data_IF_748846084740
#
_entry.id   IF_748846084740
#
_cell.length_a   1.000
_cell.length_b   1.000
_cell.length_c   1.000
_cell.angle_alpha   90.00
_cell.angle_beta   90.00
_cell.angle_gamma   90.00
#
_symmetry.space_group_name_H-M   'P 1'
#
loop_
_entity.id
_entity.type
_entity.pdbx_description
1 polymer ?
#
# COMPACT_ATOMS: atom_id res chain seq x y z
N UNK A 1 4.08 -21.97 37.48
CA UNK A 1 3.36 -22.61 36.50
C UNK A 1 3.52 -21.86 35.29
N UNK A 2 4.49 -21.63 34.82
CA UNK A 2 4.30 -20.10 33.77
C UNK A 2 5.92 -20.29 33.07
N UNK A 3 6.28 -21.65 32.74
CA UNK A 3 7.56 -22.17 31.88
C UNK A 3 7.38 -22.73 30.47
N UNK A 4 5.88 -22.98 30.49
CA UNK A 4 5.89 -24.22 29.00
C UNK A 4 5.20 -23.22 28.15
N UNK A 5 5.12 -22.39 27.77
CA UNK A 5 4.25 -21.12 26.70
C UNK A 5 5.76 -20.52 26.13
N UNK A 6 6.30 -19.82 26.51
CA UNK A 6 8.03 -19.67 25.39
C UNK A 6 8.52 -20.55 25.04
N UNK A 7 8.41 -22.14 25.55
CA UNK A 7 9.20 -22.71 23.93
C UNK A 7 8.40 -23.61 23.31
N UNK A 8 7.06 -23.09 23.04
CA UNK A 8 6.38 -23.35 21.91
C UNK A 8 6.14 -22.96 20.90
N UNK A 9 6.27 -21.29 21.17
CA UNK A 9 6.33 -20.01 20.49
C UNK A 9 7.59 -19.85 19.47
N UNK A 10 9.04 -20.38 20.51
CA UNK A 10 9.88 -20.44 19.63
C UNK A 10 10.13 -21.46 18.66
N UNK A 11 9.44 -22.82 18.73
CA UNK A 11 9.27 -23.70 17.75
C UNK A 11 8.74 -23.74 16.92
N UNK A 12 7.67 -22.96 16.66
CA UNK A 12 6.68 -22.73 15.62
C UNK A 12 7.01 -21.14 14.50
N UNK A 13 8.08 -20.34 15.21
CA UNK A 13 8.82 -19.16 14.38
C UNK A 13 10.03 -19.67 13.96
N UNK A 14 10.92 -20.77 14.01
CA UNK A 14 11.63 -21.31 13.56
C UNK A 14 11.51 -22.01 12.21
N UNK A 15 10.08 -22.82 12.59
CA UNK A 15 9.89 -23.88 11.15
C UNK A 15 9.24 -23.26 9.99
N UNK A 16 8.87 -21.80 10.50
CA UNK A 16 8.37 -20.50 9.30
C UNK A 16 10.05 -19.82 8.22
N UNK A 17 10.69 -20.14 9.57
CA UNK A 17 11.90 -19.29 8.77
C UNK A 17 12.54 -20.56 7.81
N UNK A 18 12.62 -21.95 8.19
CA UNK A 18 13.25 -22.53 7.63
C UNK A 18 12.62 -22.92 5.92
N UNK A 19 10.99 -22.91 6.17
CA UNK A 19 10.15 -22.86 4.91
C UNK A 19 10.52 -21.66 4.12
N UNK A 20 10.97 -20.46 4.76
CA UNK A 20 11.35 -19.15 4.09
C UNK A 20 12.70 -19.27 3.21
N UNK A 21 13.40 -20.10 4.28
CA UNK A 21 15.12 -20.07 3.21
C UNK A 21 15.19 -21.25 2.25
N UNK A 22 13.49 -22.26 2.71
CA UNK A 22 13.96 -23.45 1.39
C UNK A 22 13.48 -23.08 -0.15
N UNK A 23 12.01 -21.89 -0.18
CA UNK A 23 11.58 -21.52 -1.21
C UNK A 23 12.42 -20.31 -1.49
N UNK A 24 13.03 -19.69 -0.62
CA UNK A 24 14.15 -18.67 -1.26
C UNK A 24 15.38 -19.21 -2.47
N UNK A 25 15.54 -20.43 -2.03
CA UNK A 25 16.56 -20.88 -3.00
C UNK A 25 16.10 -21.61 -4.87
N UNK A 26 14.97 -21.79 -4.42
CA UNK A 26 13.78 -21.88 -5.69
C UNK A 26 13.92 -20.81 -6.27
N UNK A 27 13.07 -19.86 -6.19
CA UNK A 27 12.88 -18.51 -6.43
C UNK A 27 14.14 -17.93 -6.99
N UNK A 28 15.31 -18.44 -6.61
CA UNK A 28 16.51 -17.94 -7.51
C UNK A 28 17.23 -18.28 -8.23
N UNK A 29 16.60 -19.13 -9.08
CA UNK A 29 16.98 -19.44 -10.05
C UNK A 29 15.79 -19.11 -11.69
N UNK A 30 14.86 -17.99 -11.14
CA UNK A 30 14.08 -17.68 -12.11
C UNK A 30 14.09 -15.95 -12.74
N UNK A 31 14.84 -15.39 -11.92
CA UNK A 31 15.32 -13.83 -12.31
C UNK A 31 15.82 -13.26 -12.40
N UNK A 32 16.54 -12.75 -13.60
CA UNK A 32 17.60 -12.08 -14.00
C UNK A 32 18.23 -11.19 -13.09
N UNK A 33 19.66 -10.72 -13.34
CA UNK A 33 20.59 -10.22 -12.20
C UNK A 33 20.82 -8.79 -12.16
N UNK A 34 19.90 -8.08 -13.16
CA UNK A 34 19.88 -6.65 -12.73
C UNK A 34 19.13 -5.82 -11.79
N UNK A 35 18.23 -6.41 -11.14
CA UNK A 35 17.09 -6.61 -10.31
C UNK A 35 17.61 -6.30 -9.01
N UNK A 36 18.11 -6.97 -8.89
CA UNK A 36 18.68 -8.05 -6.95
C UNK A 36 19.90 -6.96 -6.39
N UNK A 37 20.74 -5.96 -7.32
CA UNK A 37 21.45 -5.13 -6.35
C UNK A 37 21.17 -4.08 -5.48
N UNK A 38 19.44 -3.26 -5.99
CA UNK A 38 19.07 -2.71 -5.38
C UNK A 38 18.22 -3.08 -4.45
N UNK A 39 17.29 -4.61 -4.54
CA UNK A 39 16.93 -4.91 -3.43
C UNK A 39 17.46 -5.58 -2.00
N UNK A 40 18.56 -5.67 -2.46
CA UNK A 40 19.18 -6.73 -1.31
C UNK A 40 19.88 -5.60 -0.19
N UNK A 41 20.42 -4.45 -0.76
CA UNK A 41 20.95 -3.01 0.41
C UNK A 41 19.25 -2.75 0.81
N UNK A 42 18.49 -2.49 0.38
CA UNK A 42 17.01 -2.06 1.17
C UNK A 42 16.88 -3.21 2.33
N UNK A 43 16.43 -4.46 2.18
CA UNK A 43 16.27 -5.77 3.06
C UNK A 43 17.57 -5.35 3.88
N UNK A 44 18.36 -5.41 3.82
CA UNK A 44 20.25 -5.47 4.48
C UNK A 44 19.59 -3.82 5.55
N UNK A 45 19.14 -3.36 5.26
CA UNK A 45 18.89 -1.83 6.12
C UNK A 45 17.62 -2.58 7.39
N UNK A 46 16.72 -2.94 6.60
CA UNK A 46 15.35 -3.11 7.05
C UNK A 46 15.41 -3.99 8.07
N UNK A 47 16.29 -5.22 7.83
CA UNK A 47 16.83 -6.17 9.05
C UNK A 47 17.36 -5.87 9.64
N UNK A 48 18.54 -5.06 9.60
CA UNK A 48 19.06 -4.08 10.60
C UNK A 48 18.28 -2.81 11.79
N UNK A 49 17.58 -2.10 11.06
CA UNK A 49 16.02 -1.55 11.81
C UNK A 49 15.24 -2.34 12.53
N UNK A 50 14.92 -3.82 12.13
CA UNK A 50 14.25 -4.36 12.82
C UNK A 50 14.64 -4.82 14.38
N UNK A 51 16.71 -5.73 14.10
CA UNK A 51 17.06 -6.06 14.96
C UNK A 51 17.71 -4.85 16.22
N UNK A 52 17.10 -3.46 15.68
CA UNK A 52 17.56 -2.19 16.71
C UNK A 52 16.60 -2.02 17.44
N UNK A 53 14.65 -1.92 16.73
CA UNK A 53 13.74 -1.83 17.26
C UNK A 53 13.43 -2.83 18.41
N UNK A 54 13.71 -3.67 18.33
CA UNK A 54 13.86 -5.52 19.28
C UNK A 54 15.43 -5.03 20.96
N UNK A 55 16.07 -4.29 20.56
CA UNK A 55 17.06 -4.38 21.50
C UNK A 55 17.29 -2.29 22.29
N UNK A 56 15.92 -1.80 21.63
CA UNK A 56 16.62 -0.56 22.75
C UNK A 56 14.95 -0.36 23.35
N UNK A 57 15.14 -0.96 24.73
CA UNK A 57 14.29 -0.67 25.56
C UNK A 57 14.70 0.37 26.87
N UNK A 58 14.30 1.89 26.59
CA UNK A 58 14.29 2.79 27.60
C UNK A 58 14.11 4.13 27.18
N UNK A 59 12.70 4.82 27.28
CA UNK A 59 13.34 6.33 27.63
C UNK A 59 12.32 7.19 26.69
N UNK A 60 11.79 6.33 25.65
CA UNK A 60 10.76 7.06 24.70
C UNK A 60 10.03 7.88 25.33
N UNK A 61 9.52 8.92 24.55
CA UNK A 61 8.43 9.82 25.08
C UNK A 61 7.21 9.72 24.29
N UNK A 62 6.31 9.45 24.51
CA UNK A 62 4.70 9.20 24.10
C UNK A 62 4.05 10.73 23.55
N UNK A 63 4.17 10.14 21.97
CA UNK A 63 3.21 11.23 21.20
C UNK A 63 2.04 11.64 20.76
N UNK A 64 0.75 11.89 21.81
CA UNK A 64 -0.37 11.54 21.25
C UNK A 64 -1.19 12.90 20.17
N UNK A 65 -1.88 11.95 19.56
CA UNK A 65 -2.88 12.71 18.76
C UNK A 65 -4.11 12.66 18.82
N UNK A 66 -4.99 13.37 18.88
CA UNK A 66 -6.67 13.69 19.20
C UNK A 66 -7.16 13.07 17.45
N UNK A 67 -7.90 12.19 17.25
CA UNK A 67 -8.90 11.78 15.86
C UNK A 67 -10.28 11.94 16.19
N UNK A 68 -11.46 12.37 15.73
CA UNK A 68 -12.45 11.89 16.02
C UNK A 68 -12.76 11.56 17.45
N UNK A 69 -12.10 12.66 18.55
CA UNK A 69 -12.11 12.37 20.29
C UNK A 69 -11.74 11.24 20.36
N UNK A 70 -11.31 10.65 20.05
CA UNK A 70 -10.14 9.52 20.41
C UNK A 70 -8.30 10.12 20.49
N UNK A 71 -8.29 9.67 21.27
CA UNK A 71 -6.82 9.64 21.57
C UNK A 71 -5.90 8.39 20.97
N UNK A 72 -4.85 8.79 20.28
CA UNK A 72 -3.78 7.66 19.82
C UNK A 72 -2.50 7.71 19.82
N UNK A 73 -1.53 7.37 20.31
CA UNK A 73 -0.25 7.38 21.16
C UNK A 73 0.68 6.69 19.90
N UNK A 74 2.00 7.53 20.20
CA UNK A 74 3.11 6.79 18.94
C UNK A 74 4.08 6.99 20.24
N UNK A 75 4.52 5.60 20.15
CA UNK A 75 5.93 5.29 21.36
C UNK A 75 7.22 6.21 20.12
N UNK A 76 7.67 6.93 20.74
CA UNK A 76 9.66 7.00 19.86
C UNK A 76 10.51 6.89 20.53
N UNK A 77 10.96 5.92 20.04
CA UNK A 77 12.32 5.95 19.85
C UNK A 77 13.37 6.13 19.01
N UNK A 78 14.69 6.59 19.83
CA UNK A 78 15.63 8.03 19.19
C UNK A 78 16.83 7.33 18.99
N UNK A 79 17.56 6.92 18.10
CA UNK A 79 18.87 6.85 17.93
C UNK A 79 19.86 7.95 17.77
N UNK A 80 21.13 8.07 17.33
CA UNK A 80 21.65 9.45 16.52
C UNK A 80 20.98 10.04 15.68
N UNK A 81 20.65 8.90 14.40
CA UNK A 81 20.67 9.84 13.16
C UNK A 81 18.78 9.64 12.93
N UNK A 82 18.01 8.69 13.40
CA UNK A 82 17.17 8.16 13.03
C UNK A 82 15.95 8.77 14.64
N UNK A 83 14.67 9.33 14.50
CA UNK A 83 13.52 8.31 15.53
C UNK A 83 13.26 7.61 14.46
N UNK A 84 12.10 6.35 15.64
CA UNK A 84 11.22 5.73 15.21
C UNK A 84 10.12 5.48 15.49
N UNK A 85 9.03 6.15 15.31
CA UNK A 85 7.52 6.05 15.86
C UNK A 85 6.63 4.89 15.82
N UNK A 86 6.54 4.49 16.74
CA UNK A 86 5.17 3.08 16.37
C UNK A 86 3.99 3.72 17.05
N UNK A 87 3.03 2.97 16.76
CA UNK A 87 1.42 2.95 17.45
C UNK A 87 1.57 1.70 18.30
N UNK A 88 1.51 1.79 19.63
CA UNK A 88 1.39 0.87 20.22
C UNK A 88 0.18 0.03 20.40
N UNK A 89 -0.20 -1.17 20.06
CA UNK A 89 -1.12 -1.77 20.51
C UNK A 89 -0.74 -2.94 20.61
N UNK A 90 -1.39 -4.83 20.42
CA UNK A 90 -0.68 -5.76 20.71
C UNK A 90 0.04 -6.00 18.93
N UNK A 91 -0.16 -5.60 17.95
CA UNK A 91 -0.07 -5.77 17.03
C UNK A 91 0.91 -4.09 16.40
N UNK A 92 2.07 -3.76 15.66
CA UNK A 92 2.19 -2.89 14.76
C UNK A 92 1.71 -2.41 13.80
N UNK A 93 0.74 -1.58 14.44
CA UNK A 93 -0.60 -1.04 13.51
C UNK A 93 0.44 -0.18 12.43
N UNK A 94 1.15 1.27 12.98
CA UNK A 94 1.79 2.06 11.92
C UNK A 94 3.46 1.73 12.66
N UNK A 95 4.10 1.84 11.12
CA UNK A 95 5.53 2.18 11.54
C UNK A 95 5.59 3.16 10.79
N UNK A 96 6.78 4.30 11.64
CA UNK A 96 7.43 5.49 10.96
C UNK A 96 9.07 5.58 11.17
N UNK A 97 9.34 5.54 10.48
CA UNK A 97 11.23 6.04 10.16
C UNK A 97 11.55 7.38 10.08
N UNK A 98 12.09 8.27 11.03
CA UNK A 98 12.34 9.42 10.57
C UNK A 98 14.09 9.74 10.33
N UNK A 99 14.56 10.31 9.54
CA UNK A 99 15.67 10.59 8.82
C UNK A 99 16.12 12.16 9.17
N UNK A 100 16.91 12.02 10.33
CA UNK A 100 17.18 13.71 10.89
C UNK A 100 17.56 14.37 9.86
N UNK A 101 19.00 14.15 9.21
CA UNK A 101 19.99 14.33 7.97
C UNK A 101 19.25 14.64 6.66
N UNK A 102 18.50 14.16 6.37
CA UNK A 102 17.25 14.24 4.95
C UNK A 102 16.10 15.05 5.48
N UNK A 103 15.53 15.38 6.56
CA UNK A 103 14.18 15.83 6.98
C UNK A 103 13.44 14.94 6.40
N UNK A 104 13.08 13.74 6.72
CA UNK A 104 12.54 12.83 6.17
C UNK A 104 11.27 12.35 7.12
N UNK A 105 9.95 11.83 7.15
CA UNK A 105 9.74 10.97 7.36
C UNK A 105 9.12 10.03 6.60
N UNK A 106 9.35 8.83 6.29
CA UNK A 106 9.32 7.58 5.70
C UNK A 106 8.03 6.57 6.62
N UNK A 107 6.64 6.47 5.78
CA UNK A 107 5.75 5.50 6.55
C UNK A 107 5.92 4.39 5.87
N UNK A 108 6.72 3.24 6.81
CA UNK A 108 7.01 2.08 6.01
C UNK A 108 5.99 1.35 6.03
N UNK A 109 4.96 1.01 7.11
CA UNK A 109 3.56 -0.17 7.23
C UNK A 109 2.58 1.00 7.83
N UNK A 110 1.52 0.11 7.56
CA UNK A 110 -0.33 0.38 8.00
C UNK A 110 -0.87 -0.86 8.06
N UNK A 111 -1.01 -1.36 9.22
CA UNK A 111 -1.91 -2.90 9.81
C UNK A 111 -3.19 -2.41 9.33
N UNK A 112 -4.03 -3.54 9.04
CA UNK A 112 -5.23 -3.29 9.04
C UNK A 112 -6.13 -3.85 9.72
N UNK A 113 -5.64 -4.43 10.92
CA UNK A 113 -6.30 -5.10 11.97
C UNK A 113 -7.20 -4.00 12.58
N UNK A 114 -8.26 -4.71 13.07
CA UNK A 114 -9.48 -3.70 13.55
C UNK A 114 -9.22 -2.96 15.28
N UNK A 115 -8.03 -4.01 15.76
CA UNK A 115 -7.60 -3.73 16.74
C UNK A 115 -7.09 -2.30 16.98
N UNK A 116 -6.42 -1.61 15.85
CA UNK A 116 -5.35 -0.75 15.67
C UNK A 116 -6.49 0.74 15.64
N UNK A 117 -7.79 0.56 15.84
CA UNK A 117 -8.76 1.20 16.28
C UNK A 117 -9.59 1.22 17.18
N UNK A 118 -9.65 2.55 18.10
CA UNK A 118 -10.56 2.62 19.04
C UNK A 118 -11.92 2.48 18.67
N UNK A 119 -12.28 2.68 17.64
CA UNK A 119 -13.45 3.15 16.36
C UNK A 119 -13.30 2.03 15.24
N UNK A 120 -14.18 0.93 15.40
CA UNK A 120 -14.24 -0.53 14.98
C UNK A 120 -14.50 -0.06 13.29
N UNK A 121 -14.59 1.16 12.68
CA UNK A 121 -14.99 1.36 11.60
C UNK A 121 -14.52 0.57 10.38
N UNK A 122 -15.03 0.70 9.32
CA UNK A 122 -14.82 -0.52 8.01
C UNK A 122 -13.25 0.34 7.39
N UNK A 123 -12.68 1.12 7.83
CA UNK A 123 -11.60 1.78 7.04
C UNK A 123 -10.37 1.83 7.67
N UNK A 124 -10.06 1.06 8.52
CA UNK A 124 -9.04 0.62 9.35
C UNK A 124 -7.37 1.34 9.09
N UNK A 125 -6.93 0.91 7.64
CA UNK A 125 -6.21 1.26 7.12
C UNK A 125 -5.75 3.04 6.43
N UNK A 126 -6.94 3.28 6.05
CA UNK A 126 -7.49 4.83 5.47
C UNK A 126 -7.44 6.08 6.93
N UNK A 127 -7.73 5.12 7.76
CA UNK A 127 -8.05 6.40 9.31
C UNK A 127 -6.59 6.06 9.92
N UNK A 128 -5.83 4.89 9.74
CA UNK A 128 -4.78 5.07 10.53
C UNK A 128 -3.39 5.92 9.55
N UNK A 129 -3.94 6.00 8.20
CA UNK A 129 -3.06 6.60 7.39
C UNK A 129 -3.66 8.06 7.78
N UNK A 130 -4.51 8.51 7.98
CA UNK A 130 -5.01 10.04 8.64
C UNK A 130 -4.53 10.29 9.43
N UNK A 131 -4.57 9.30 11.11
CA UNK A 131 -3.88 9.83 12.05
C UNK A 131 -2.30 10.01 11.76
N UNK A 132 -1.84 9.09 11.39
CA UNK A 132 -0.02 9.47 10.86
C UNK A 132 0.24 10.52 10.55
N UNK A 133 -0.39 10.94 9.23
CA UNK A 133 0.08 12.14 8.78
C UNK A 133 0.08 12.97 9.21
N UNK A 134 -1.91 13.16 10.29
CA UNK A 134 -1.47 14.07 11.21
C UNK A 134 -0.48 14.34 12.28
N UNK A 135 -0.57 13.15 12.98
CA UNK A 135 0.69 12.76 13.72
C UNK A 135 2.10 13.85 13.43
N UNK A 136 2.52 13.13 12.42
CA UNK A 136 3.57 14.05 11.15
C UNK A 136 3.78 15.22 11.25
N UNK A 137 2.75 15.72 10.60
CA UNK A 137 2.31 17.47 10.47
C UNK A 137 2.47 18.16 11.85
N UNK A 138 1.67 17.47 12.50
CA UNK A 138 1.82 18.46 14.19
C UNK A 138 3.07 18.37 15.12
N UNK A 139 4.25 17.65 14.85
CA UNK A 139 5.19 17.35 14.90
C UNK A 139 6.65 17.96 14.63
N UNK A 140 6.57 18.25 13.54
CA UNK A 140 6.85 18.49 11.97
C UNK A 140 7.96 19.13 12.53
N UNK A 141 8.20 20.43 13.09
CA UNK A 141 9.43 21.29 13.58
C UNK A 141 10.03 20.24 14.73
N UNK A 142 9.08 19.53 15.43
CA UNK A 142 9.74 18.60 16.38
C UNK A 142 10.54 17.86 15.85
N UNK A 143 10.54 16.98 14.87
CA UNK A 143 11.51 16.41 14.40
C UNK A 143 12.18 16.95 13.26
N UNK A 144 12.21 18.12 13.07
CA UNK A 144 12.61 18.95 12.02
C UNK A 144 12.30 18.52 10.24
N UNK A 145 10.93 17.90 10.22
CA UNK A 145 11.12 17.14 8.94
C UNK A 145 10.35 17.97 8.33
N UNK A 146 10.37 17.95 6.60
CA UNK A 146 9.69 19.05 5.65
C UNK A 146 9.33 17.99 4.64
N UNK A 147 9.21 16.64 4.74
CA UNK A 147 8.76 15.61 4.00
C UNK A 147 7.92 14.38 4.65
N UNK A 148 6.87 14.04 3.95
CA UNK A 148 6.65 12.51 4.20
C UNK A 148 6.56 11.94 2.98
N UNK A 149 7.33 10.29 3.21
CA UNK A 149 7.69 9.88 2.18
C UNK A 149 7.11 8.15 2.59
N UNK A 150 6.51 7.35 1.68
CA UNK A 150 6.48 5.95 1.41
C UNK A 150 6.61 5.45 0.03
N UNK A 151 6.40 3.96 0.03
CA UNK A 151 6.22 3.12 -0.95
C UNK A 151 5.01 2.42 -1.12
N UNK A 152 4.33 2.69 -2.20
CA UNK A 152 3.36 1.99 -2.61
C UNK A 152 3.49 0.31 -2.95
N UNK A 153 3.07 -0.40 -1.72
CA UNK A 153 3.23 -1.74 -1.67
C UNK A 153 1.57 -2.43 -1.59
N UNK A 154 0.38 -1.03 -1.37
CA UNK A 154 -0.61 -1.76 -1.25
C UNK A 154 -1.38 -2.74 -1.91
N UNK A 155 -1.69 -3.59 -1.17
CA UNK A 155 -3.01 -4.74 -1.95
C UNK A 155 -4.59 -4.65 -1.28
N UNK A 156 -5.05 -4.98 -2.29
CA UNK A 156 -6.45 -5.83 -1.54
C UNK A 156 -6.84 -6.81 -1.95
N UNK A 157 -7.11 -7.86 -0.71
CA UNK A 157 -7.40 -9.05 -0.97
C UNK A 157 -9.16 -9.73 -1.47
N UNK A 158 -8.54 -9.99 -2.08
CA UNK A 158 -10.02 -10.97 -2.45
C UNK A 158 -10.75 -12.11 -1.93
N UNK A 159 -11.31 -12.04 -0.86
CA UNK A 159 -12.37 -13.25 0.14
C UNK A 159 -12.29 -14.70 -1.02
N UNK A 160 -12.93 -14.52 -2.28
CA UNK A 160 -13.20 -15.26 -2.42
C UNK A 160 -12.55 -16.64 -3.07
N UNK A 161 -11.52 -15.59 -3.79
CA UNK A 161 -10.36 -16.46 -4.53
C UNK A 161 -9.21 -16.46 -3.78
N UNK A 162 -8.91 -15.61 -3.05
CA UNK A 162 -7.83 -15.32 -1.92
C UNK A 162 -6.50 -14.63 -2.66
N UNK A 163 -6.80 -14.25 -4.09
CA UNK A 163 -5.58 -13.23 -4.83
C UNK A 163 -5.88 -11.67 -4.42
N UNK A 164 -4.61 -11.73 -4.29
CA UNK A 164 -3.95 -10.01 -4.13
C UNK A 164 -4.38 -9.01 -5.30
N UNK A 165 -4.89 -7.81 -5.68
CA UNK A 165 -5.30 -6.88 -6.05
C UNK A 165 -4.03 -6.03 -5.92
N UNK A 166 -3.61 -5.68 -6.69
CA UNK A 166 -2.79 -4.26 -6.81
C UNK A 166 -3.54 -2.66 -6.39
N UNK A 167 -3.09 -2.35 -5.41
CA UNK A 167 -4.37 -1.32 -4.95
C UNK A 167 -4.07 -0.32 -5.32
N UNK A 168 -3.09 0.61 -6.13
CA UNK A 168 -2.39 1.32 -7.09
C UNK A 168 -2.93 1.04 -8.36
N UNK A 169 -2.72 -0.04 -8.72
CA UNK A 169 -3.78 -0.13 -10.03
C UNK A 169 -5.31 -0.57 -10.50
N UNK A 170 -6.33 -1.03 -9.18
CA UNK A 170 -7.35 -0.70 -9.41
C UNK A 170 -7.86 0.45 -8.85
N UNK A 171 -7.02 1.54 -8.10
CA UNK A 171 -7.88 2.74 -7.76
C UNK A 171 -7.40 3.53 -8.98
N UNK A 172 -6.48 3.72 -9.76
CA UNK A 172 -6.00 4.33 -11.41
C UNK A 172 -7.15 3.97 -12.31
N UNK A 173 -7.67 2.63 -12.12
CA UNK A 173 -8.71 2.32 -12.67
C UNK A 173 -9.95 2.67 -12.64
N UNK A 174 -10.21 3.41 -11.04
CA UNK A 174 -11.76 3.62 -10.60
C UNK A 174 -11.52 4.81 -10.77
N UNK A 175 -10.34 5.29 -10.41
CA UNK A 175 -10.68 7.12 -9.94
C UNK A 175 -9.36 8.26 -10.94
N UNK A 176 -8.34 7.05 -11.75
CA UNK A 176 -7.53 8.27 -12.57
C UNK A 176 -5.88 8.49 -11.37
N UNK A 177 -6.40 8.12 -9.77
CA UNK A 177 -5.59 8.16 -8.66
C UNK A 177 -4.46 6.85 -8.24
N UNK A 178 -3.99 6.59 -7.69
CA UNK A 178 -3.07 6.05 -6.72
C UNK A 178 -3.63 6.36 -5.02
N UNK A 179 -3.69 4.93 -4.26
CA UNK A 179 -4.61 5.69 -3.17
C UNK A 179 -3.44 6.55 -2.26
N UNK A 180 -2.46 6.77 -2.16
CA UNK A 180 -1.68 7.95 -2.01
C UNK A 180 -2.29 9.00 -2.73
N UNK A 181 -2.27 9.10 -3.51
CA UNK A 181 -2.30 10.14 -4.61
C UNK A 181 -3.59 11.01 -4.05
N UNK A 182 -4.46 10.45 -3.45
CA UNK A 182 -6.05 11.22 -3.65
C UNK A 182 -5.06 12.31 -2.05
N UNK A 183 -4.20 11.92 -1.94
CA UNK A 183 -4.10 13.03 0.21
C UNK A 183 -2.49 14.38 -0.65
N UNK A 184 -2.35 14.05 -1.82
CA UNK A 184 -1.23 14.64 -2.48
C UNK A 184 -0.14 14.12 -2.67
N UNK A 185 -0.04 12.85 -2.30
CA UNK A 185 1.62 12.17 -2.40
C UNK A 185 1.40 12.05 -4.16
N UNK A 186 2.71 12.63 -4.54
CA UNK A 186 3.50 12.48 -5.93
C UNK A 186 4.77 11.79 -5.94
N UNK A 187 5.04 11.28 -7.48
CA UNK A 187 5.79 10.27 -7.44
C UNK A 187 7.61 10.75 -7.31
N UNK A 188 8.43 10.30 -6.77
CA UNK A 188 9.42 10.95 -6.18
C UNK A 188 10.75 10.03 -6.78
N UNK A 189 11.86 10.80 -6.96
CA UNK A 189 13.40 10.09 -6.97
C UNK A 189 13.49 9.51 -5.19
N UNK A 190 14.06 8.44 -4.89
CA UNK A 190 14.65 7.29 -3.87
C UNK A 190 16.01 7.88 -4.11
N UNK A 191 17.01 8.61 -4.53
CA UNK A 191 18.30 9.11 -4.16
C UNK A 191 17.99 10.49 -3.84
N UNK A 192 17.22 11.18 -4.00
CA UNK A 192 17.04 12.48 -3.94
C UNK A 192 15.94 13.16 -3.48
N UNK A 193 15.18 12.29 -2.92
CA UNK A 193 13.68 12.87 -2.32
C UNK A 193 12.77 13.94 -3.09
N UNK A 194 13.37 14.56 -4.28
CA UNK A 194 12.75 15.36 -5.09
C UNK A 194 11.75 14.73 -6.13
N UNK A 195 10.46 15.18 -6.32
CA UNK A 195 9.38 15.27 -7.68
C UNK A 195 10.17 14.38 -8.68
N UNK A 196 9.80 13.14 -9.27
CA UNK A 196 10.56 12.87 -10.47
C UNK A 196 9.61 13.36 -11.59
N UNK A 197 9.85 14.50 -12.08
CA UNK A 197 8.94 14.91 -13.03
C UNK A 197 7.90 14.03 -14.29
N UNK A 198 9.33 13.25 -14.68
CA UNK A 198 8.84 12.25 -16.02
C UNK A 198 7.65 11.15 -15.13
N UNK A 199 8.03 10.60 -13.97
CA UNK A 199 6.86 10.11 -13.09
C UNK A 199 5.62 10.86 -12.91
N UNK A 200 5.78 12.10 -12.66
CA UNK A 200 4.51 13.02 -12.59
C UNK A 200 3.47 12.91 -13.34
N UNK A 201 4.45 12.96 -15.07
CA UNK A 201 3.77 13.57 -16.27
C UNK A 201 2.94 11.77 -15.88
N UNK A 202 3.54 11.26 -16.35
CA UNK A 202 2.60 9.55 -16.84
C UNK A 202 1.35 9.31 -15.54
N UNK A 203 1.85 9.98 -14.59
CA UNK A 203 0.80 9.77 -13.01
C UNK A 203 -0.47 10.21 -13.65
N UNK A 204 -0.04 11.92 -14.15
CA UNK A 204 -0.90 13.02 -14.74
C UNK A 204 -1.67 12.20 -15.72
N UNK A 205 -1.03 11.78 -16.43
CA UNK A 205 -1.61 10.84 -17.81
C UNK A 205 -2.55 10.11 -17.53
N UNK A 206 -2.22 9.33 -16.79
CA UNK A 206 -2.64 7.89 -16.21
C UNK A 206 -4.30 8.55 -15.97
N UNK A 207 -4.59 9.56 -15.09
CA UNK A 207 -5.50 10.12 -14.90
C UNK A 207 -6.35 11.00 -16.07
N UNK A 208 -6.02 11.55 -17.28
CA UNK A 208 -6.16 12.04 -18.47
C UNK A 208 -6.80 10.79 -18.99
N UNK A 209 -6.59 10.04 -19.52
CA UNK A 209 -6.87 8.57 -19.53
C UNK A 209 -8.25 7.97 -19.70
N UNK A 210 -8.35 7.91 -18.04
CA UNK A 210 -9.33 7.24 -17.21
C UNK A 210 -10.41 8.45 -16.98
N UNK A 211 -10.02 9.78 -17.58
CA UNK A 211 -11.12 11.15 -17.47
C UNK A 211 -12.07 10.51 -18.83
N UNK A 212 -11.27 10.05 -20.03
CA UNK A 212 -11.92 10.15 -21.16
C UNK A 212 -12.21 8.78 -21.74
N UNK A 213 -11.61 7.81 -21.81
CA UNK A 213 -11.68 6.57 -22.24
C UNK A 213 -13.08 5.64 -21.66
N UNK A 214 -14.15 5.13 -22.70
CA UNK A 214 -14.87 4.96 -22.36
C UNK A 214 -15.11 3.15 -23.07
N UNK A 215 -16.00 2.46 -22.05
CA UNK A 215 -15.90 1.04 -22.34
C UNK A 215 -16.44 0.46 -23.50
N UNK A 216 -16.48 1.18 -24.96
CA UNK A 216 -16.66 0.63 -25.88
C UNK A 216 -14.65 1.13 -26.32
N UNK A 217 -14.12 2.29 -26.12
CA UNK A 217 -12.85 1.80 -26.76
C UNK A 217 -11.78 1.13 -25.82
N UNK A 218 -12.00 0.84 -25.12
CA UNK A 218 -11.40 0.06 -23.80
C UNK A 218 -11.53 -1.46 -23.87
N UNK A 219 -12.48 -1.69 -25.08
CA UNK A 219 -13.02 -3.39 -25.28
C UNK A 219 -13.49 -3.86 -23.82
N UNK A 220 -14.41 -3.27 -23.55
CA UNK A 220 -14.44 -4.02 -22.05
C UNK A 220 -15.15 -5.89 -22.18
N UNK A 221 -15.58 -6.31 -22.97
CA UNK A 221 -16.26 -7.15 -23.41
C UNK A 221 -15.34 -8.81 -23.53
N UNK A 222 -13.98 -7.82 -24.59
CA UNK A 222 -13.16 -9.07 -24.56
C UNK A 222 -12.55 -9.49 -23.27
N UNK A 223 -13.08 -8.59 -22.15
CA UNK A 223 -11.87 -8.87 -20.52
C UNK A 223 -13.12 -9.47 -19.95
N UNK A 224 -14.39 -9.08 -19.84
CA UNK A 224 -15.37 -9.52 -19.60
C UNK A 224 -15.47 -11.12 -19.73
N UNK A 225 -15.63 -11.29 -21.17
CA UNK A 225 -15.03 -13.12 -21.35
C UNK A 225 -14.16 -14.02 -20.65
N UNK A 226 -13.09 -13.52 -19.90
CA UNK A 226 -12.07 -13.96 -19.25
C UNK A 226 -13.23 -14.82 -18.02
N UNK A 227 -13.68 -14.12 -18.03
CA UNK A 227 -14.90 -14.51 -16.30
C UNK A 227 -15.15 -15.91 -16.93
N UNK A 228 -15.76 -16.33 -18.11
CA UNK A 228 -16.52 -17.18 -18.51
C UNK A 228 -17.86 -17.25 -17.89
N UNK A 229 -18.18 -17.00 -16.80
CA UNK A 229 -19.22 -16.41 -16.38
C UNK A 229 -20.40 -15.77 -16.99
N UNK A 230 -21.66 -16.65 -17.54
CA UNK A 230 -22.34 -16.31 -18.54
C UNK A 230 -23.62 -15.27 -18.10
N UNK A 231 -23.61 -15.20 -16.70
CA UNK A 231 -24.75 -14.19 -15.98
C UNK A 231 -23.78 -12.84 -15.91
N UNK A 232 -22.62 -12.52 -15.46
CA UNK A 232 -21.76 -11.57 -15.67
C UNK A 232 -21.61 -10.94 -17.07
N UNK A 233 -21.32 -11.74 -18.47
CA UNK A 233 -21.08 -11.54 -19.68
C UNK A 233 -22.59 -10.87 -19.99
N UNK A 234 -23.50 -11.44 -19.62
CA UNK A 234 -25.06 -11.13 -19.95
C UNK A 234 -25.50 -9.75 -19.53
N UNK A 235 -25.05 -9.99 -18.45
CA UNK A 235 -25.18 -8.36 -17.55
C UNK A 235 -24.47 -7.55 -18.02
N UNK A 236 -23.10 -7.61 -18.54
CA UNK A 236 -22.88 -6.09 -19.37
C UNK A 236 -22.66 -5.78 -20.48
N UNK A 237 -23.35 -7.46 -21.29
CA UNK A 237 -23.87 -7.16 -23.31
C UNK A 237 -25.15 -6.04 -22.64
N UNK A 238 -26.08 -6.00 -21.38
CA UNK A 238 -27.17 -5.11 -21.56
C UNK A 238 -26.64 -4.03 -21.26
N UNK A 239 -25.17 -3.65 -20.52
CA UNK A 239 -24.97 -2.18 -20.59
C UNK A 239 -24.35 -1.84 -21.47
N UNK A 240 -23.73 -2.72 -22.45
CA UNK A 240 -23.03 -2.24 -23.63
C UNK A 240 -24.30 -1.31 -24.34
N UNK A 241 -25.86 -2.69 -24.89
CA UNK A 241 -26.45 -2.02 -25.58
C UNK A 241 -26.99 -0.90 -25.37
N UNK A 242 -27.32 -0.43 -23.73
CA UNK A 242 -28.04 0.75 -23.33
C UNK A 242 -27.13 2.00 -23.45
N UNK A 243 -25.54 2.21 -23.12
CA UNK A 243 -24.45 3.10 -23.13
C UNK A 243 -23.29 2.43 -23.16
N UNK A 244 -22.91 2.25 -24.02
CA UNK A 244 -21.67 2.01 -25.16
C UNK A 244 -20.34 3.04 -24.54
N UNK A 245 -20.89 4.09 -24.85
CA UNK A 245 -19.88 5.75 -24.07
C UNK A 245 -19.41 5.95 -22.78
N UNK A 246 -20.01 5.16 -22.05
CA UNK A 246 -20.28 5.23 -20.63
C UNK A 246 -18.31 5.23 -20.46
N UNK A 247 -18.17 6.23 -19.31
CA UNK A 247 -16.44 5.89 -18.80
C UNK A 247 -16.57 4.80 -18.62
N UNK A 248 -15.07 4.50 -18.50
CA UNK A 248 -14.77 2.68 -18.27
C UNK A 248 -14.51 2.82 -16.74
N UNK A 249 -14.10 4.19 -15.82
CA UNK A 249 -13.87 4.44 -14.26
C UNK A 249 -15.41 3.95 -13.92
N UNK A 250 -16.42 4.10 -14.65
CA UNK A 250 -17.70 4.80 -14.14
C UNK A 250 -18.58 3.57 -14.25
N UNK A 251 -18.40 2.58 -15.26
CA UNK A 251 -18.37 1.37 -15.28
C UNK A 251 -17.44 0.26 -14.07
N UNK A 252 -16.53 0.34 -14.04
CA UNK A 252 -15.61 -0.40 -13.02
C UNK A 252 -16.25 -0.16 -11.33
N UNK A 253 -16.30 1.33 -11.32
CA UNK A 253 -16.68 1.80 -9.81
C UNK A 253 -17.93 0.89 -9.56
N UNK A 254 -18.94 0.81 -10.69
CA UNK A 254 -20.21 -0.22 -10.44
C UNK A 254 -20.23 -1.35 -10.49
N UNK A 255 -18.88 -2.23 -11.13
CA UNK A 255 -18.77 -3.72 -11.27
C UNK A 255 -18.12 -3.78 -10.44
N UNK A 256 -17.67 -2.75 -9.72
CA UNK A 256 -16.83 -3.38 -8.26
C UNK A 256 -17.51 -2.40 -7.02
N UNK A 257 -18.75 -2.34 -7.14
CA UNK A 257 -19.80 -1.82 -6.16
C UNK A 257 -19.94 -3.00 -4.64
N UNK A 258 -20.12 -3.99 -5.00
CA UNK A 258 -20.00 -5.18 -4.45
C UNK A 258 -18.61 -6.13 -4.44
N UNK A 259 -17.66 -5.64 -4.10
CA UNK A 259 -16.30 -5.81 -3.91
C UNK A 259 -16.50 -7.59 -3.89
N UNK A 260 -16.72 -7.74 -2.83
CA UNK A 260 -16.18 -9.24 -2.15
C UNK A 260 -17.25 -10.49 -3.17
N UNK A 261 -18.21 -9.99 -4.06
CA UNK A 261 -18.83 -10.71 -4.85
C UNK A 261 -18.41 -10.43 -6.27
N UNK A 262 -17.57 -9.65 -6.32
CA UNK A 262 -17.30 -8.77 -8.07
C UNK A 262 -15.41 -8.99 -8.14
N UNK A 263 -14.80 -9.18 -7.12
CA UNK A 263 -13.30 -9.42 -7.49
C UNK A 263 -12.84 -10.78 -7.75
N UNK A 264 -13.10 -11.69 -7.86
CA UNK A 264 -13.12 -12.87 -8.21
C UNK A 264 -12.83 -12.90 -9.89
N UNK A 265 -13.70 -11.71 -10.33
CA UNK A 265 -14.05 -11.34 -12.07
C UNK A 265 -12.95 -10.27 -12.28
N UNK A 266 -13.05 -9.75 -11.17
CA UNK A 266 -11.91 -8.11 -11.84
C UNK A 266 -10.85 -9.11 -11.60
N UNK A 267 -10.02 -9.78 -11.01
CA UNK A 267 -8.58 -10.03 -10.65
C UNK A 267 -7.84 -10.82 -11.74
N UNK A 268 -9.28 -11.42 -12.75
CA UNK A 268 -9.00 -12.28 -14.16
C UNK A 268 -8.36 -11.42 -15.07
N UNK A 269 -8.87 -9.87 -15.01
CA UNK A 269 -8.01 -9.49 -15.84
C UNK A 269 -8.07 -7.74 -15.56
N UNK A 270 -7.86 -7.43 -14.86
CA UNK A 270 -7.36 -5.81 -14.03
C UNK A 270 -6.70 -5.61 -15.12
N UNK A 271 -5.15 -6.46 -14.59
CA UNK A 271 -3.78 -5.98 -14.93
C UNK A 271 -3.90 -5.86 -16.37
N UNK A 272 -4.35 -7.13 -17.21
CA UNK A 272 -4.24 -7.16 -18.62
C UNK A 272 -5.29 -5.67 -19.56
N UNK A 273 -5.88 -5.44 -18.71
CA UNK A 273 -7.00 -3.95 -19.48
C UNK A 273 -6.03 -2.80 -18.80
N UNK A 274 -5.52 -3.17 -17.89
CA UNK A 274 -4.68 -1.76 -17.21
C UNK A 274 -3.44 -1.46 -18.49
N UNK A 275 -2.83 -2.49 -18.55
CA UNK A 275 -1.77 -2.12 -19.79
C UNK A 275 -1.91 -1.98 -20.98
N UNK A 276 -3.14 -3.19 -21.42
CA UNK A 276 -3.92 -2.46 -23.11
C UNK A 276 -4.14 -1.29 -23.39
N UNK A 277 -5.11 -0.69 -22.24
CA UNK A 277 -5.08 1.08 -22.00
C UNK A 277 -3.78 1.94 -22.02
N UNK A 278 -2.56 1.60 -21.64
CA UNK A 278 -1.28 2.19 -21.64
C UNK A 278 -1.49 3.11 -20.56
N UNK A 279 -1.65 2.44 -19.03
CA UNK A 279 -1.69 3.15 -18.23
C UNK A 279 0.11 2.88 -17.67
N UNK A 280 0.55 4.20 -16.78
CA UNK A 280 1.55 3.59 -16.52
C UNK A 280 1.79 2.82 -14.95
N UNK A 281 2.68 1.93 -14.54
CA UNK A 281 2.83 1.49 -13.28
C UNK A 281 3.16 2.13 -12.10
N UNK A 282 2.31 2.62 -11.26
CA UNK A 282 3.03 3.47 -10.00
C UNK A 282 2.89 1.83 -8.65
N UNK A 283 2.66 1.03 -9.11
CA UNK A 283 3.02 -0.02 -7.89
C UNK A 283 4.83 -0.11 -7.35
N UNK A 284 4.73 -0.31 -6.24
CA UNK A 284 6.33 -0.71 -5.25
C UNK A 284 6.86 1.06 -5.87
N UNK A 285 6.31 2.00 -6.22
CA UNK A 285 6.97 3.56 -6.18
C UNK A 285 6.84 3.81 -5.11
N UNK A 286 8.36 5.25 -4.71
CA UNK A 286 8.06 5.81 -3.79
C UNK A 286 7.11 7.03 -4.22
N UNK A 287 6.44 7.72 -2.77
CA UNK A 287 5.73 8.84 -3.21
C UNK A 287 6.14 9.68 -1.96
N UNK A 288 5.94 10.84 -2.44
CA UNK A 288 6.39 12.18 -1.50
C UNK A 288 5.19 13.13 -1.24
N UNK A 289 4.93 13.82 -0.17
CA UNK A 289 4.39 14.52 0.13
C UNK A 289 4.79 15.73 0.84
N UNK A 290 5.51 17.01 0.73
CA UNK A 290 5.83 18.07 1.26
C UNK A 290 4.76 18.59 2.35
N UNK A 291 5.41 19.00 3.60
CA UNK A 291 4.70 19.49 4.52
C UNK A 291 5.54 20.65 5.30
#
# INVERSE_FOLDING_TARGET
>A
MTLDIKFHIKKVIYKNSQLLRDNQTQIKNFFNKEIIINYNNYNLSLKREIDIIHSMIGGGEDLTITYKDNEYTYTQIMDEDYYILYSEDEFDCVSVVIDKERKVGEIHGIGNFKSCLIDSNTKVGSTLFKITIKMLKKYKDTFGINKIVLTDNSVKKCAVNKEDIKLSHMLILLTGYTWYGKYGFRPIDVNTYKYNEILNENYNNNKLIMDKITIKEANIMKYIKMTKDKNVIYAVEKILEKDENMLLKDFLQKFLKEYESTCQYFSLFYERLYYDIKLENFYKLFFGLNI
#
